data_IF_960937264299
#
_entry.id   IF_960937264299
#
_cell.length_a   1.000
_cell.length_b   1.000
_cell.length_c   1.000
_cell.angle_alpha   90.00
_cell.angle_beta   90.00
_cell.angle_gamma   90.00
#
_symmetry.space_group_name_H-M   'P 1'
#
loop_
_entity.id
_entity.type
_entity.pdbx_description
1 polymer ?
#
# COMPACT_ATOMS: atom_id res chain seq x y z
N UNK A 1 -6.73 -11.69 6.74
CA UNK A 1 -7.81 -11.17 7.49
C UNK A 1 -7.42 -9.30 7.68
N UNK A 2 -8.74 -8.80 8.19
CA UNK A 2 -8.05 -7.35 8.22
C UNK A 2 -7.31 -7.18 9.66
N UNK A 3 -6.49 -5.95 10.36
CA UNK A 3 -5.77 -6.27 11.11
C UNK A 3 -6.48 -4.59 12.21
N UNK A 4 -6.63 -4.30 12.92
CA UNK A 4 -7.62 -3.30 13.47
C UNK A 4 -6.68 -2.80 14.93
N UNK A 5 -5.62 -1.81 14.75
CA UNK A 5 -5.08 -1.24 16.00
C UNK A 5 -5.85 -0.55 16.60
N UNK A 6 -5.90 -1.29 18.27
CA UNK A 6 -6.60 -0.37 19.38
C UNK A 6 -5.17 0.76 19.67
N UNK A 7 -5.27 1.95 19.71
CA UNK A 7 -4.09 2.79 19.92
C UNK A 7 -4.51 3.53 21.10
N UNK A 8 -3.82 3.02 22.76
CA UNK A 8 -3.68 3.64 24.14
C UNK A 8 -3.15 4.74 24.03
N UNK A 9 -3.69 6.22 23.65
CA UNK A 9 -3.28 7.65 23.78
C UNK A 9 -2.70 7.89 24.98
N UNK A 10 -2.96 7.79 26.27
CA UNK A 10 -2.55 7.92 27.51
C UNK A 10 -1.21 7.67 27.82
N UNK A 11 -0.55 8.34 28.38
CA UNK A 11 0.77 7.82 28.74
C UNK A 11 1.28 7.73 30.29
N UNK A 12 0.16 8.95 30.75
CA UNK A 12 0.37 9.16 32.52
C UNK A 12 0.15 7.75 33.33
N UNK A 13 1.33 7.98 34.49
CA UNK A 13 0.91 7.26 35.47
C UNK A 13 -0.13 7.04 36.16
N UNK A 14 -1.23 5.78 36.33
CA UNK A 14 -2.36 5.78 37.08
C UNK A 14 -3.30 5.42 36.10
N UNK A 15 -3.44 6.10 34.47
CA UNK A 15 -3.99 6.06 33.81
C UNK A 15 -5.14 5.19 33.61
N UNK A 16 -6.38 5.91 33.34
CA UNK A 16 -7.95 4.94 33.63
C UNK A 16 -7.61 4.42 31.91
N UNK A 17 -7.02 4.73 31.25
CA UNK A 17 -7.56 4.55 29.63
C UNK A 17 -6.82 2.99 29.35
N UNK A 18 -5.89 2.45 30.52
CA UNK A 18 -5.89 1.42 30.27
C UNK A 18 -6.79 -0.13 30.45
N UNK A 19 -7.84 0.34 31.47
CA UNK A 19 -9.08 -0.56 31.50
C UNK A 19 -9.72 -0.12 30.04
N UNK A 20 -9.74 0.84 29.99
CA UNK A 20 -10.95 0.85 28.74
C UNK A 20 -10.36 0.34 27.18
N UNK A 21 -9.18 0.22 27.51
CA UNK A 21 -8.11 -0.52 26.08
C UNK A 21 -8.55 -2.06 26.01
N UNK A 22 -8.54 -2.19 27.55
CA UNK A 22 -8.85 -3.20 27.82
C UNK A 22 -10.38 -4.16 27.42
N UNK A 23 -11.10 -3.19 27.67
CA UNK A 23 -12.17 -3.74 26.90
C UNK A 23 -12.84 -3.64 25.62
N UNK A 24 -12.29 -2.55 25.15
CA UNK A 24 -12.37 -2.49 23.16
C UNK A 24 -11.66 -3.83 22.78
N UNK A 25 -10.31 -4.36 23.62
CA UNK A 25 -9.44 -5.30 22.72
C UNK A 25 -10.31 -6.75 23.32
N UNK A 26 -11.37 -6.57 24.56
CA UNK A 26 -12.20 -7.98 24.71
C UNK A 26 -13.29 -8.04 23.88
N UNK A 27 -13.32 -7.02 23.51
CA UNK A 27 -14.71 -6.73 22.35
C UNK A 27 -14.22 -7.57 21.40
N UNK A 28 -13.16 -6.83 20.64
CA UNK A 28 -12.58 -6.97 19.53
C UNK A 28 -12.57 -8.65 19.72
N UNK A 29 -11.29 -9.34 20.28
CA UNK A 29 -11.07 -10.84 20.72
C UNK A 29 -12.23 -11.90 20.74
N UNK A 30 -14.00 -11.09 20.93
CA UNK A 30 -15.43 -12.33 20.69
C UNK A 30 -15.67 -11.95 18.95
N UNK A 31 -14.65 -11.13 17.72
CA UNK A 31 -14.90 -11.19 17.15
C UNK A 31 -13.78 -12.11 15.91
N UNK A 32 -14.51 -12.28 14.50
CA UNK A 32 -14.26 -13.20 13.34
C UNK A 32 -13.31 -12.65 12.09
N UNK A 33 -14.31 -11.42 11.87
CA UNK A 33 -13.99 -10.56 10.89
C UNK A 33 -12.50 -9.75 10.90
N UNK A 34 -12.30 -9.74 11.96
CA UNK A 34 -10.78 -8.88 12.12
C UNK A 34 -10.06 -9.49 13.50
N UNK A 35 -8.48 -9.30 13.36
CA UNK A 35 -7.99 -9.61 14.44
C UNK A 35 -7.90 -7.91 14.84
N UNK A 36 -7.48 -7.84 16.45
CA UNK A 36 -7.45 -6.85 17.26
C UNK A 36 -6.42 -6.69 17.89
N UNK A 37 -5.60 -5.63 17.93
CA UNK A 37 -4.03 -5.57 18.81
C UNK A 37 -3.88 -4.33 19.56
N UNK A 38 -3.97 -4.76 20.46
CA UNK A 38 -3.29 -3.27 21.53
C UNK A 38 -2.73 -2.67 21.05
N UNK A 39 -1.87 -1.27 20.72
CA UNK A 39 -0.80 -0.41 20.41
C UNK A 39 -0.90 0.86 21.30
N UNK A 40 0.33 0.12 22.80
CA UNK A 40 0.19 1.31 24.02
C UNK A 40 1.14 2.64 23.18
N UNK A 41 0.73 3.49 23.47
CA UNK A 41 1.68 4.42 23.18
C UNK A 41 2.93 5.51 24.34
N UNK A 42 2.71 4.27 25.26
CA UNK A 42 4.11 4.00 26.38
C UNK A 42 4.48 3.09 25.98
N UNK A 43 4.65 2.01 25.19
CA UNK A 43 5.79 1.65 24.43
C UNK A 43 6.40 1.80 23.47
N UNK A 44 5.68 3.03 22.95
CA UNK A 44 6.37 3.99 21.70
C UNK A 44 6.85 5.25 22.53
N UNK A 45 8.22 4.89 23.27
CA UNK A 45 8.25 6.69 23.35
C UNK A 45 8.94 7.57 22.69
N UNK A 46 7.80 8.18 22.02
CA UNK A 46 8.63 9.24 20.64
C UNK A 46 8.77 10.92 21.38
N UNK A 47 9.98 11.38 20.88
CA UNK A 47 10.60 12.25 20.94
C UNK A 47 9.61 13.65 20.66
N UNK A 48 9.28 14.82 21.39
CA UNK A 48 8.64 15.80 21.10
C UNK A 48 8.91 15.74 19.26
N UNK A 49 8.53 16.33 18.33
CA UNK A 49 8.89 16.15 16.85
C UNK A 49 9.44 17.55 16.65
N UNK A 50 10.51 16.88 16.25
CA UNK A 50 11.94 17.86 15.84
C UNK A 50 12.63 17.78 14.14
N UNK A 51 11.98 16.72 12.89
CA UNK A 51 12.63 15.86 12.25
C UNK A 51 12.48 17.60 11.70
N UNK A 52 13.28 17.55 10.92
CA UNK A 52 13.75 19.10 10.00
C UNK A 52 13.26 18.60 8.48
N UNK A 53 12.60 17.50 8.23
CA UNK A 53 11.89 16.66 7.33
C UNK A 53 10.56 16.54 7.33
N UNK A 54 8.99 17.05 7.51
CA UNK A 54 7.90 16.63 7.71
C UNK A 54 7.44 15.32 7.70
N UNK A 55 6.88 14.16 8.02
CA UNK A 55 6.41 13.18 7.98
C UNK A 55 5.73 12.92 6.39
N UNK A 56 4.85 13.83 5.64
CA UNK A 56 4.19 14.14 4.75
C UNK A 56 5.61 14.25 3.42
N UNK A 57 6.49 14.76 3.78
CA UNK A 57 7.23 14.57 2.59
C UNK A 57 8.52 13.39 3.19
N UNK A 58 8.41 12.40 4.31
CA UNK A 58 9.17 11.45 4.45
C UNK A 58 8.80 10.15 3.39
N UNK A 59 7.68 10.44 3.04
CA UNK A 59 7.09 9.14 2.43
C UNK A 59 7.20 7.96 2.84
N UNK A 60 7.52 7.61 4.43
CA UNK A 60 7.42 6.14 4.88
C UNK A 60 9.12 6.15 5.48
N UNK A 61 10.26 6.98 4.96
CA UNK A 61 11.42 6.61 5.19
C UNK A 61 11.41 8.11 6.22
N UNK A 62 11.91 7.12 7.48
CA UNK A 62 11.80 7.96 8.50
C UNK A 62 13.74 7.40 9.33
N UNK A 63 14.39 8.90 9.63
CA UNK A 63 15.85 8.38 10.42
C UNK A 63 15.69 8.29 11.57
N UNK A 64 14.96 8.63 12.37
CA UNK A 64 14.77 8.38 13.83
C UNK A 64 14.26 6.71 14.02
N UNK A 65 15.11 6.01 14.68
CA UNK A 65 14.75 4.56 14.93
C UNK A 65 13.69 4.16 15.69
N UNK A 66 12.81 5.42 16.60
CA UNK A 66 11.79 5.31 17.30
C UNK A 66 10.41 5.46 16.50
N UNK A 67 10.56 6.35 15.22
CA UNK A 67 9.47 7.06 14.33
C UNK A 67 9.62 5.79 13.81
N UNK A 68 11.08 5.13 12.95
CA UNK A 68 10.49 4.22 12.12
C UNK A 68 10.26 2.78 13.01
N UNK A 69 10.00 2.54 14.54
CA UNK A 69 9.48 1.54 15.20
C UNK A 69 7.96 1.89 15.02
N UNK A 70 7.73 2.92 15.47
CA UNK A 70 6.49 3.26 15.35
C UNK A 70 5.50 3.36 14.05
N UNK A 71 6.71 3.49 13.11
CA UNK A 71 5.57 3.19 11.71
C UNK A 71 5.88 2.05 11.78
N UNK A 72 6.51 0.83 11.79
CA UNK A 72 6.63 -0.92 12.15
C UNK A 72 5.14 -0.95 12.59
N UNK A 73 4.83 -0.45 13.88
CA UNK A 73 3.84 -1.06 14.89
C UNK A 73 2.39 -0.20 13.63
N UNK A 74 2.58 0.84 13.30
CA UNK A 74 1.37 1.56 12.69
C UNK A 74 0.95 0.79 11.09
N UNK A 75 1.90 0.89 10.29
CA UNK A 75 1.54 -0.03 8.66
C UNK A 75 1.05 -0.80 8.31
N UNK A 76 1.39 -2.26 9.46
CA UNK A 76 0.41 -3.23 9.47
C UNK A 76 -1.17 -3.08 9.33
N UNK A 77 -1.29 -2.10 10.03
CA UNK A 77 -2.49 -2.01 10.46
C UNK A 77 -3.66 -1.76 9.14
N UNK A 78 -4.95 -2.03 9.30
CA UNK A 78 -5.65 -1.69 8.28
C UNK A 78 -7.39 -0.43 8.50
N UNK A 79 -6.99 -0.21 10.07
CA UNK A 79 -7.76 0.43 10.57
C UNK A 79 -7.79 1.11 12.27
N UNK A 80 -8.14 1.45 12.36
CA UNK A 80 -8.11 1.80 13.70
C UNK A 80 -9.08 2.29 14.83
N UNK A 81 -8.72 1.93 16.32
CA UNK A 81 -9.86 2.60 17.58
C UNK A 81 -9.07 3.30 18.18
N UNK A 82 -8.85 4.58 18.15
CA UNK A 82 -8.37 5.30 19.08
C UNK A 82 -9.25 5.61 20.58
N UNK A 83 -8.25 4.74 21.59
CA UNK A 83 -8.80 5.30 23.17
C UNK A 83 -7.80 6.49 23.53
N UNK A 84 -8.93 7.48 23.79
CA UNK A 84 -8.56 8.76 24.69
C UNK A 84 -8.71 9.41 25.23
N UNK A 85 -8.21 10.14 26.48
CA UNK A 85 -8.76 10.80 27.09
C UNK A 85 -8.96 11.78 26.57
N UNK A 86 -9.74 12.84 27.53
CA UNK A 86 -9.68 14.59 26.82
C UNK A 86 -8.92 15.48 27.90
N UNK A 87 -8.03 16.12 27.90
CA UNK A 87 -6.72 16.94 28.37
C UNK A 87 -7.06 18.28 28.10
N UNK A 88 -7.57 19.67 28.81
CA UNK A 88 -7.75 20.65 28.82
C UNK A 88 -8.34 21.16 27.37
N UNK A 89 -9.53 20.73 27.08
CA UNK A 89 -10.35 20.42 25.86
C UNK A 89 -10.00 19.80 24.90
N UNK A 90 -8.69 18.76 24.94
CA UNK A 90 -8.44 18.54 23.50
C UNK A 90 -7.60 17.14 23.71
N UNK A 91 -6.99 16.57 22.40
CA UNK A 91 -6.35 15.41 22.76
C UNK A 91 -5.27 15.40 23.22
N UNK A 92 -4.73 14.41 23.72
CA UNK A 92 -3.40 14.01 24.99
C UNK A 92 -2.42 14.77 23.99
N UNK A 93 -1.56 15.44 24.26
CA UNK A 93 -0.06 16.03 23.64
C UNK A 93 0.59 14.52 23.43
N UNK A 94 0.47 13.46 23.76
CA UNK A 94 1.45 12.18 23.59
C UNK A 94 0.33 11.65 22.09
N UNK A 95 -0.42 11.72 22.12
CA UNK A 95 -1.60 11.56 21.35
C UNK A 95 -1.08 12.25 20.01
N UNK A 96 -1.11 13.50 20.01
CA UNK A 96 -0.87 14.42 18.71
C UNK A 96 0.65 14.15 18.14
N UNK A 97 1.79 14.21 19.13
CA UNK A 97 2.89 13.79 18.90
C UNK A 97 3.10 12.39 17.95
N UNK A 98 2.39 11.24 18.51
CA UNK A 98 2.39 10.31 17.76
C UNK A 98 2.23 10.11 16.36
N UNK A 99 0.83 10.97 16.23
CA UNK A 99 0.15 11.21 15.22
C UNK A 99 1.10 12.17 13.76
N UNK A 100 1.64 12.96 14.33
CA UNK A 100 2.36 13.92 13.90
C UNK A 100 3.55 13.32 12.94
N UNK A 101 4.64 12.16 13.54
CA UNK A 101 5.22 11.61 13.48
C UNK A 101 5.28 10.41 12.02
N UNK A 102 3.99 10.48 11.57
CA UNK A 102 3.39 9.66 10.57
C UNK A 102 2.98 10.27 9.43
N UNK A 103 2.90 9.41 8.38
CA UNK A 103 1.76 10.23 7.15
C UNK A 103 1.65 9.23 6.66
N UNK A 104 1.79 8.66 5.30
CA UNK A 104 1.54 7.53 4.76
C UNK A 104 0.83 6.03 5.71
N UNK A 105 1.39 6.10 6.80
CA UNK A 105 0.89 4.80 7.42
C UNK A 105 -0.57 5.11 8.27
N UNK A 106 -1.53 6.27 7.76
CA UNK A 106 -2.42 6.58 8.08
C UNK A 106 -3.30 6.40 6.91
N UNK A 107 -2.66 6.43 5.64
CA UNK A 107 -3.79 6.94 4.49
C UNK A 107 -4.62 5.68 4.39
N UNK A 108 -5.97 6.04 3.63
CA UNK A 108 -7.10 5.27 3.28
C UNK A 108 -7.28 4.08 4.22
N UNK A 109 -7.18 4.29 5.78
CA UNK A 109 -7.59 3.79 6.63
C UNK A 109 -8.89 4.05 7.48
N UNK A 110 -9.79 3.09 7.69
CA UNK A 110 -10.94 3.75 8.80
C UNK A 110 -10.17 4.08 10.60
N UNK A 111 -10.63 4.41 10.69
CA UNK A 111 -10.56 5.21 12.46
C UNK A 111 -12.21 5.02 13.22
N UNK A 112 -12.59 4.30 14.42
CA UNK A 112 -13.13 4.77 15.24
C UNK A 112 -12.40 5.50 16.77
N UNK A 113 -13.82 6.03 17.12
CA UNK A 113 -13.29 6.82 18.81
C UNK A 113 -13.90 6.25 20.08
N UNK A 114 -13.38 5.86 21.28
CA UNK A 114 -13.67 5.35 22.38
C UNK A 114 -12.77 6.47 23.24
N UNK A 115 -13.57 7.32 23.99
CA UNK A 115 -13.13 8.56 24.16
C UNK A 115 -13.52 8.70 25.76
N UNK A 116 -12.78 9.14 27.00
CA UNK A 116 -13.27 9.73 28.11
C UNK A 116 -12.49 10.81 28.75
N UNK A 117 -13.60 11.60 29.82
CA UNK A 117 -13.10 12.24 30.94
C UNK A 117 -14.34 12.84 31.60
N UNK A 118 -14.73 14.40 31.91
CA UNK A 118 -15.46 14.68 32.77
C UNK A 118 -16.61 14.49 31.81
N UNK A 119 -16.57 14.93 30.59
CA UNK A 119 -17.82 15.29 29.80
C UNK A 119 -17.79 14.16 28.14
N UNK A 120 -17.37 13.22 28.67
CA UNK A 120 -16.96 12.14 27.65
C UNK A 120 -16.09 11.90 27.26
N UNK A 121 -15.09 13.17 26.82
CA UNK A 121 -13.68 13.23 26.41
C UNK A 121 -14.43 13.60 24.41
N UNK A 122 -15.58 14.31 24.68
CA UNK A 122 -16.10 14.33 22.84
C UNK A 122 -15.22 15.45 22.48
N UNK A 123 -14.62 16.84 22.99
CA UNK A 123 -14.03 17.45 22.36
C UNK A 123 -12.60 16.99 22.11
N UNK A 124 -11.93 16.13 22.85
CA UNK A 124 -10.95 15.32 22.06
C UNK A 124 -11.10 14.60 20.91
N UNK A 125 -12.45 13.91 20.75
CA UNK A 125 -12.53 13.87 19.27
C UNK A 125 -12.95 14.38 18.30
N UNK A 126 -13.70 15.62 18.87
CA UNK A 126 -14.00 16.69 17.68
C UNK A 126 -12.86 17.22 17.20
N UNK A 127 -11.80 17.32 17.64
CA UNK A 127 -10.09 17.63 17.53
C UNK A 127 -9.44 16.79 16.50
N UNK A 128 -9.58 15.35 16.49
CA UNK A 128 -8.87 14.33 16.23
C UNK A 128 -10.05 13.97 14.46
N UNK A 129 -11.12 14.40 15.03
CA UNK A 129 -11.78 14.40 13.50
C UNK A 129 -11.32 15.21 12.24
N UNK A 130 -10.73 16.25 13.14
CA UNK A 130 -10.46 17.40 11.92
C UNK A 130 -8.88 17.23 11.49
N UNK A 131 -7.67 16.35 12.62
CA UNK A 131 -6.90 15.58 11.83
C UNK A 131 -7.31 14.56 10.89
N UNK A 132 -7.84 13.59 11.08
CA UNK A 132 -8.40 12.81 10.26
C UNK A 132 -8.57 13.20 8.64
N UNK A 133 -9.15 14.25 7.82
CA UNK A 133 -8.97 15.01 6.80
C UNK A 133 -7.52 14.59 6.12
N UNK A 134 -6.56 15.53 6.88
CA UNK A 134 -5.91 15.71 6.53
C UNK A 134 -4.72 14.71 6.36
N UNK A 135 -4.48 13.55 7.45
CA UNK A 135 -4.12 12.30 7.53
C UNK A 135 -4.62 10.86 6.85
N UNK A 136 -5.60 11.47 5.90
CA UNK A 136 -6.63 10.54 4.92
C UNK A 136 -7.38 9.36 5.80
N UNK A 137 -7.68 9.38 6.81
CA UNK A 137 -8.21 8.56 7.93
C UNK A 137 -9.51 8.51 7.18
N UNK A 138 -10.56 7.51 7.25
CA UNK A 138 -11.99 8.09 7.22
C UNK A 138 -12.85 7.22 8.50
N UNK A 139 -13.07 8.69 8.93
CA UNK A 139 -14.04 8.84 10.82
C UNK A 139 -15.18 8.39 10.34
N UNK A 140 -15.71 6.75 11.56
CA UNK A 140 -16.59 7.09 11.20
C UNK A 140 -18.01 7.14 12.41
N UNK A 141 -19.12 7.65 11.98
CA UNK A 141 -19.80 8.34 13.04
C UNK A 141 -20.14 7.61 14.19
N UNK A 142 -20.22 6.53 14.39
CA UNK A 142 -20.66 5.70 15.96
C UNK A 142 -18.78 5.93 16.90
N UNK A 143 -19.33 6.29 18.03
CA UNK A 143 -18.34 6.77 19.18
C UNK A 143 -18.72 6.40 19.86
N UNK A 144 -17.92 5.94 20.85
CA UNK A 144 -18.03 5.60 22.41
C UNK A 144 -17.74 6.72 23.31
N UNK A 145 -18.65 7.34 24.46
CA UNK A 145 -18.02 8.71 25.34
C UNK A 145 -18.75 8.48 26.63
N UNK A 146 -17.59 8.07 27.28
CA UNK A 146 -17.37 7.88 28.76
C UNK A 146 -17.47 8.61 29.53
N UNK A 147 -17.99 9.14 30.92
CA UNK A 147 -18.18 10.28 31.55
C UNK A 147 -17.22 9.70 33.26
N UNK A 148 -16.68 10.08 33.51
CA UNK A 148 -15.88 9.95 34.78
C UNK A 148 -16.88 9.46 36.08
N UNK A 149 -17.97 10.85 35.94
CA UNK A 149 -19.33 10.12 37.08
C UNK A 149 -20.33 8.61 36.59
N UNK A 150 -20.37 8.71 35.40
CA UNK A 150 -21.31 7.35 35.22
C UNK A 150 -20.87 6.32 34.51
N UNK A 151 -19.46 6.24 34.00
CA UNK A 151 -18.58 5.19 33.99
C UNK A 151 -17.37 4.62 34.63
N UNK A 152 -17.04 4.83 35.31
CA UNK A 152 -16.25 4.58 36.77
C UNK A 152 -16.40 4.98 37.99
N UNK A 153 -16.89 3.99 38.65
CA UNK A 153 -16.59 3.75 40.15
C UNK A 153 -15.86 4.09 40.65
N UNK A 154 -16.31 5.11 41.95
CA UNK A 154 -15.47 6.38 42.77
C UNK A 154 -14.62 6.88 41.53
N UNK A 155 -14.87 7.27 40.15
CA UNK A 155 -14.43 8.40 39.67
C UNK A 155 -12.72 7.03 38.91
N UNK A 156 -12.96 6.15 39.21
CA UNK A 156 -11.50 5.17 39.10
C UNK A 156 -11.50 3.88 38.24
N UNK A 157 -12.79 2.96 39.12
CA UNK A 157 -12.75 1.56 38.40
C UNK A 157 -13.68 1.54 37.89
N UNK A 158 -13.00 1.51 35.94
CA UNK A 158 -13.89 1.19 35.33
C UNK A 158 -14.97 0.12 35.09
N UNK A 159 -16.60 0.65 34.78
CA UNK A 159 -17.75 0.08 34.70
C UNK A 159 -18.99 0.79 34.01
N UNK A 160 -18.48 0.79 32.93
CA UNK A 160 -19.23 1.17 31.64
C UNK A 160 -21.08 0.61 31.76
N UNK A 161 -21.90 1.33 31.69
CA UNK A 161 -23.36 1.48 31.20
C UNK A 161 -23.07 0.39 30.26
N UNK A 162 -24.13 -0.22 30.51
CA UNK A 162 -24.58 -1.87 29.26
C UNK A 162 -24.77 -1.04 28.06
N UNK A 163 -25.53 0.00 27.88
CA UNK A 163 -25.68 0.80 26.28
C UNK A 163 -24.50 0.92 25.99
N UNK A 164 -23.24 1.24 26.26
CA UNK A 164 -21.66 1.34 25.49
C UNK A 164 -21.56 0.34 25.12
N UNK A 165 -21.80 -1.07 25.30
CA UNK A 165 -21.32 -2.00 24.73
C UNK A 165 -21.90 -2.35 23.46
N UNK A 166 -23.23 -1.85 23.43
CA UNK A 166 -23.72 -1.65 21.39
C UNK A 166 -23.13 -0.72 20.88
N UNK A 167 -23.14 0.64 21.58
CA UNK A 167 -22.53 1.12 20.71
C UNK A 167 -20.66 1.12 20.31
N UNK A 168 -20.48 0.16 20.94
CA UNK A 168 -18.83 -0.43 20.69
C UNK A 168 -19.27 -1.05 19.27
N UNK A 169 -19.97 -1.97 19.62
CA UNK A 169 -20.03 -3.27 18.26
C UNK A 169 -20.61 -2.43 17.23
N UNK A 170 -21.31 -1.47 17.28
CA UNK A 170 -21.59 -1.00 16.48
C UNK A 170 -20.47 -0.13 15.36
N UNK A 171 -19.62 0.78 15.97
CA UNK A 171 -18.31 1.35 15.81
C UNK A 171 -17.38 0.79 15.31
N UNK A 172 -17.52 -0.85 16.00
CA UNK A 172 -16.19 -1.55 15.10
C UNK A 172 -17.30 -2.40 14.02
N UNK A 173 -18.28 -2.58 13.75
CA UNK A 173 -18.63 -3.16 12.35
C UNK A 173 -18.36 -2.06 11.54
N UNK A 174 -18.43 -0.73 11.95
CA UNK A 174 -18.77 0.59 10.51
C UNK A 174 -16.41 0.27 10.36
N UNK A 175 -15.82 0.45 11.53
CA UNK A 175 -14.23 -0.04 11.04
C UNK A 175 -14.15 -0.80 10.32
N UNK A 176 -14.10 -2.02 10.69
CA UNK A 176 -13.51 -3.12 9.98
C UNK A 176 -14.56 -3.07 8.63
N UNK A 177 -15.98 -2.94 8.43
CA UNK A 177 -16.24 -2.74 7.50
C UNK A 177 -15.73 -1.64 6.23
N UNK A 178 -15.13 -0.36 6.65
CA UNK A 178 -14.52 0.72 5.63
C UNK A 178 -13.08 0.26 5.59
N UNK A 179 -12.66 -0.47 6.44
CA UNK A 179 -11.28 -0.93 6.18
C UNK A 179 -11.03 -1.76 5.12
N UNK A 180 -11.95 -2.71 4.96
CA UNK A 180 -12.19 -3.88 4.22
C UNK A 180 -12.47 -3.35 3.07
N UNK A 181 -13.61 -2.06 2.59
CA UNK A 181 -13.78 -1.99 1.46
C UNK A 181 -12.91 -0.33 0.96
N UNK A 182 -11.93 0.23 1.88
CA UNK A 182 -11.15 1.03 1.10
C UNK A 182 -8.86 0.20 1.20
N UNK A 183 -9.24 -1.08 1.60
CA UNK A 183 -8.17 -1.62 1.49
C UNK A 183 -8.11 -1.54 -0.17
N UNK A 184 -8.39 -2.15 -1.27
CA UNK A 184 -7.73 -1.78 -2.49
C UNK A 184 -6.86 -0.44 -2.71
N UNK A 185 -7.40 0.74 -2.41
CA UNK A 185 -6.39 2.22 -2.31
C UNK A 185 -5.14 2.39 -2.10
N UNK A 186 -4.60 0.77 -0.92
CA UNK A 186 -3.51 1.29 -0.25
C UNK A 186 -2.94 -0.13 -1.12
N UNK A 187 -3.20 -1.18 -2.03
CA UNK A 187 -2.81 -2.31 -2.52
C UNK A 187 -3.03 -1.50 -4.13
N UNK A 188 -3.24 -0.82 -4.70
CA UNK A 188 -3.01 -0.24 -5.86
C UNK A 188 -1.61 0.78 -6.21
N UNK A 189 -1.73 1.41 -5.48
CA UNK A 189 -0.39 2.70 -5.63
C UNK A 189 0.90 1.85 -5.20
N UNK A 190 1.04 0.44 -4.54
CA UNK A 190 2.30 -0.14 -4.46
C UNK A 190 2.30 -1.01 -4.79
N UNK A 191 1.44 -1.92 -6.26
CA UNK A 191 1.54 -2.57 -6.94
C UNK A 191 1.96 -2.07 -8.09
N UNK A 192 1.82 -0.77 -8.95
CA UNK A 192 2.17 -0.13 -9.62
C UNK A 192 3.50 0.02 -9.62
N UNK A 193 3.73 0.56 -8.58
CA UNK A 193 5.54 1.00 -8.20
C UNK A 193 6.42 -0.48 -7.85
N UNK A 194 5.64 -1.43 -7.86
CA UNK A 194 6.52 -3.00 -7.83
C UNK A 194 6.20 -3.34 -9.31
N UNK A 195 5.74 -3.01 -10.21
CA UNK A 195 5.00 -3.60 -11.79
C UNK A 195 5.88 -2.34 -12.51
N UNK A 196 6.00 -1.19 -11.79
CA UNK A 196 7.28 -0.24 -12.66
C UNK A 196 8.61 -1.03 -12.53
N UNK A 197 8.84 -1.01 -11.44
CA UNK A 197 10.32 -1.58 -11.29
C UNK A 197 10.86 -3.14 -11.55
N UNK A 198 9.91 -4.30 -11.98
CA UNK A 198 9.97 -5.03 -12.80
C UNK A 198 9.81 -5.17 -14.07
N UNK A 199 9.64 -3.55 -14.57
CA UNK A 199 9.63 -3.47 -16.38
C UNK A 199 11.16 -2.99 -16.23
N UNK A 200 11.74 -1.97 -15.11
CA UNK A 200 12.93 -1.75 -15.18
C UNK A 200 13.66 -2.67 -15.13
N UNK A 201 13.68 -4.08 -14.37
CA UNK A 201 14.87 -5.40 -14.26
C UNK A 201 14.37 -5.76 -15.77
N UNK A 202 13.15 -5.70 -16.40
CA UNK A 202 12.81 -6.17 -17.80
C UNK A 202 14.32 -5.83 -18.61
N UNK A 203 14.08 -4.05 -18.53
CA UNK A 203 14.71 -3.08 -19.49
C UNK A 203 16.56 -3.85 -18.89
N UNK A 204 16.62 -3.70 -17.96
CA UNK A 204 18.35 -4.10 -17.35
C UNK A 204 18.38 -5.42 -18.15
N UNK A 205 17.82 -6.54 -17.86
CA UNK A 205 18.12 -7.91 -18.63
C UNK A 205 18.10 -8.33 -19.89
N UNK A 206 17.36 -7.67 -20.00
CA UNK A 206 17.47 -6.89 -21.80
C UNK A 206 18.93 -6.30 -22.44
N UNK A 207 19.16 -5.09 -21.53
CA UNK A 207 20.16 -4.71 -22.06
C UNK A 207 21.61 -5.74 -21.47
N UNK A 208 21.44 -6.08 -20.21
CA UNK A 208 22.54 -6.95 -19.77
C UNK A 208 22.66 -8.24 -20.47
N UNK A 209 21.33 -8.64 -21.20
CA UNK A 209 21.84 -9.88 -22.46
C UNK A 209 21.15 -10.84 -21.35
N UNK A 210 20.97 -10.69 -20.29
CA UNK A 210 20.79 -12.13 -19.10
C UNK A 210 19.52 -12.59 -19.27
N UNK A 211 19.85 -13.88 -19.62
CA UNK A 211 18.37 -14.45 -19.77
C UNK A 211 18.10 -14.75 -18.67
N UNK A 212 19.10 -14.97 -17.51
CA UNK A 212 18.39 -15.57 -16.03
C UNK A 212 17.95 -14.94 -15.18
N UNK A 213 17.98 -13.80 -15.59
CA UNK A 213 17.45 -12.24 -14.95
C UNK A 213 15.56 -12.34 -15.66
N UNK A 214 15.92 -12.66 -17.00
CA UNK A 214 14.64 -12.44 -18.06
C UNK A 214 14.20 -13.82 -17.24
N UNK A 215 14.08 -14.67 -17.21
CA UNK A 215 13.48 -16.05 -16.67
C UNK A 215 12.54 -15.77 -15.37
N UNK A 216 13.04 -14.96 -14.14
CA UNK A 216 12.66 -14.34 -13.21
C UNK A 216 11.28 -13.40 -13.19
N UNK A 217 11.21 -12.67 -14.28
CA UNK A 217 9.86 -12.13 -14.72
C UNK A 217 9.28 -12.42 -15.40
N UNK A 218 8.78 -13.68 -16.03
CA UNK A 218 7.76 -14.08 -16.59
C UNK A 218 7.29 -15.43 -15.42
N UNK A 219 5.75 -15.51 -16.07
CA UNK A 219 5.46 -17.02 -15.56
C UNK A 219 5.80 -17.97 -16.19
N UNK A 220 5.89 -19.40 -15.64
CA UNK A 220 6.41 -20.40 -16.33
C UNK A 220 5.27 -21.08 -17.46
N UNK A 221 4.27 -20.40 -17.41
CA UNK A 221 2.85 -20.73 -18.47
C UNK A 221 2.97 -19.32 -19.29
N UNK A 222 3.79 -18.53 -19.39
CA UNK A 222 3.47 -17.73 -20.34
C UNK A 222 3.16 -17.56 -21.61
N UNK A 223 2.54 -16.81 -22.10
CA UNK A 223 2.30 -16.89 -23.65
C UNK A 223 2.77 -15.29 -24.80
N UNK A 224 3.63 -15.09 -25.13
CA UNK A 224 3.79 -14.65 -25.75
C UNK A 224 3.48 -14.26 -27.33
N UNK A 225 3.02 -12.53 -27.63
CA UNK A 225 3.14 -12.77 -29.03
C UNK A 225 4.05 -11.50 -29.37
N UNK A 226 5.01 -12.05 -30.56
CA UNK A 226 5.89 -11.54 -31.21
C UNK A 226 6.39 -10.90 -32.59
N UNK A 227 7.04 -9.73 -32.74
CA UNK A 227 7.18 -9.71 -33.68
C UNK A 227 7.81 -10.80 -35.03
N UNK A 228 8.66 -11.24 -34.23
CA UNK A 228 9.22 -12.53 -34.96
C UNK A 228 8.36 -13.48 -35.12
N UNK A 229 8.61 -14.94 -36.20
CA UNK A 229 7.76 -15.93 -35.69
C UNK A 229 8.48 -16.54 -34.99
N UNK A 230 7.43 -17.68 -34.56
CA UNK A 230 6.21 -18.21 -35.14
C UNK A 230 5.14 -17.11 -34.31
N UNK A 231 3.71 -17.64 -34.96
CA UNK A 231 2.59 -16.86 -34.34
C UNK A 231 2.84 -16.69 -32.60
N UNK A 232 3.17 -17.44 -32.06
CA UNK A 232 3.26 -17.44 -30.21
C UNK A 232 3.92 -18.34 -29.88
N UNK A 233 5.07 -17.84 -28.91
CA UNK A 233 6.09 -18.59 -27.89
C UNK A 233 4.41 -18.93 -26.79
N UNK A 234 4.33 -20.41 -26.37
CA UNK A 234 4.06 -20.71 -24.81
C UNK A 234 5.22 -21.16 -23.73
N UNK A 235 5.17 -20.67 -22.78
CA UNK A 235 6.08 -21.09 -22.07
C UNK A 235 7.54 -20.74 -21.88
N UNK A 236 7.88 -20.28 -20.50
CA UNK A 236 8.96 -19.41 -20.47
C UNK A 236 10.04 -20.08 -21.40
N UNK A 237 10.56 -21.04 -21.29
CA UNK A 237 11.88 -21.33 -22.42
C UNK A 237 11.18 -20.94 -23.89
N UNK A 238 10.18 -21.13 -24.54
CA UNK A 238 9.95 -20.52 -25.41
C UNK A 238 10.23 -19.19 -25.79
N UNK A 239 9.99 -18.18 -24.43
CA UNK A 239 9.87 -17.02 -24.84
C UNK A 239 11.77 -16.75 -25.01
N UNK A 240 12.11 -17.23 -23.56
CA UNK A 240 13.32 -16.85 -23.25
C UNK A 240 14.45 -17.24 -24.88
N UNK A 241 14.19 -18.54 -25.50
CA UNK A 241 14.95 -18.76 -26.40
C UNK A 241 14.59 -18.05 -27.91
N UNK A 242 13.65 -17.33 -27.73
CA UNK A 242 13.56 -15.75 -28.77
C UNK A 242 14.54 -15.02 -28.56
N UNK A 243 14.37 -14.80 -26.98
CA UNK A 243 15.93 -13.35 -26.57
C UNK A 243 16.78 -13.93 -26.97
N UNK A 244 17.32 -15.39 -26.55
CA UNK A 244 18.31 -15.56 -26.93
C UNK A 244 18.59 -15.57 -28.32
N UNK A 245 17.63 -15.56 -29.50
CA UNK A 245 18.42 -15.56 -30.87
C UNK A 245 18.49 -14.00 -30.88
N UNK A 246 17.69 -13.03 -30.70
CA UNK A 246 17.72 -11.63 -30.47
C UNK A 246 19.57 -11.43 -30.23
N UNK A 247 19.51 -11.73 -29.11
CA UNK A 247 20.97 -11.43 -28.27
C UNK A 247 22.22 -12.06 -28.86
N UNK A 248 22.20 -13.19 -29.94
CA UNK A 248 23.22 -13.04 -31.13
C UNK A 248 23.37 -12.63 -32.12
N UNK A 249 22.40 -11.25 -32.32
CA UNK A 249 22.51 -10.65 -33.84
C UNK A 249 23.40 -9.05 -33.25
N UNK A 250 23.32 -8.89 -31.52
CA UNK A 250 23.43 -7.54 -31.33
C UNK A 250 24.93 -7.73 -30.74
N UNK A 251 26.09 -7.07 -30.58
CA UNK A 251 27.12 -6.88 -29.79
C UNK A 251 26.67 -6.28 -28.65
N UNK A 252 26.00 -5.16 -28.92
CA UNK A 252 25.29 -4.26 -27.89
C UNK A 252 23.58 -3.88 -27.61
N UNK A 253 22.84 -4.25 -27.18
CA UNK A 253 21.52 -3.95 -26.99
C UNK A 253 21.24 -2.97 -26.45
N UNK A 254 19.77 -1.95 -26.47
CA UNK A 254 19.17 -0.94 -25.68
C UNK A 254 17.64 -1.01 -25.56
N UNK A 255 17.06 -0.99 -25.09
CA UNK A 255 15.66 -1.07 -24.66
C UNK A 255 14.96 0.04 -23.99
N UNK A 256 14.29 0.40 -25.08
CA UNK A 256 13.53 2.11 -24.88
C UNK A 256 11.92 1.80 -24.63
N UNK A 257 11.65 2.39 -23.36
CA UNK A 257 9.68 2.49 -23.29
C UNK A 257 9.36 3.37 -23.18
N UNK A 258 8.47 3.71 -23.77
CA UNK A 258 7.83 5.43 -23.63
C UNK A 258 6.47 5.31 -23.34
N UNK A 259 5.68 6.20 -22.81
CA UNK A 259 4.31 6.57 -22.35
C UNK A 259 3.55 4.98 -21.90
N UNK A 260 4.33 4.73 -20.88
CA UNK A 260 4.02 3.46 -20.00
C UNK A 260 3.11 3.83 -19.14
N UNK A 261 1.86 3.44 -19.55
CA UNK A 261 0.71 3.53 -18.36
C UNK A 261 0.07 2.11 -17.95
N UNK A 262 -0.02 1.93 -16.58
CA UNK A 262 -0.44 1.07 -15.74
C UNK A 262 -1.69 0.61 -14.99
N UNK A 263 -2.18 -0.06 -15.34
CA UNK A 263 -3.98 -0.16 -14.38
C UNK A 263 -3.44 -1.48 -13.81
N UNK A 264 -3.93 -1.45 -11.96
CA UNK A 264 -4.13 -2.35 -11.24
C UNK A 264 -5.41 -2.87 -10.85
N UNK A 265 -5.61 -4.48 -11.03
CA UNK A 265 -7.05 -4.73 -10.41
C UNK A 265 -7.17 -6.02 -9.54
N UNK A 266 -6.91 -5.66 -8.30
CA UNK A 266 -6.28 -6.94 -7.10
C UNK A 266 -5.41 -7.42 -7.64
N UNK A 267 -5.61 -8.96 -7.72
CA UNK A 267 -4.08 -9.58 -8.17
C UNK A 267 -3.69 -9.43 -9.70
N UNK A 268 -4.06 -8.88 -10.43
CA UNK A 268 -3.89 -9.01 -11.90
C UNK A 268 -3.79 -6.98 -12.57
N UNK A 269 -2.55 -6.96 -13.30
CA UNK A 269 -2.57 -5.44 -13.80
C UNK A 269 -2.12 -5.83 -15.54
N UNK A 270 -2.56 -4.64 -16.27
CA UNK A 270 -2.07 -4.48 -17.53
C UNK A 270 -1.50 -3.27 -17.54
N UNK A 271 -0.47 -3.49 -18.55
CA UNK A 271 0.30 -2.02 -19.35
C UNK A 271 0.43 -2.09 -20.45
N UNK A 272 0.67 -0.82 -20.99
CA UNK A 272 0.91 -0.95 -22.30
C UNK A 272 2.12 0.62 -22.40
N UNK A 273 2.65 0.35 -23.37
CA UNK A 273 3.82 1.62 -24.13
C UNK A 273 4.16 1.14 -25.30
N UNK A 274 4.93 2.06 -25.74
CA UNK A 274 5.72 2.26 -26.77
C UNK A 274 7.37 1.82 -26.69
N UNK A 275 7.84 0.40 -27.31
CA UNK A 275 8.92 -0.27 -27.04
C UNK A 275 10.20 -0.29 -28.30
N UNK A 276 11.09 -0.15 -28.18
CA UNK A 276 12.03 -0.10 -29.54
C UNK A 276 13.28 -0.39 -28.82
N UNK A 277 13.87 -1.86 -29.29
CA UNK A 277 15.13 -2.34 -29.61
C UNK A 277 15.82 -1.65 -30.25
N UNK A 278 17.38 -1.03 -29.91
CA UNK A 278 18.41 -0.70 -31.11
C UNK A 278 19.73 -1.00 -30.23
N UNK A 279 20.97 -0.96 -30.99
CA UNK A 279 21.81 -1.83 -30.82
C UNK A 279 22.43 -1.19 -31.77
N UNK A 280 24.04 -2.16 -31.74
CA UNK A 280 25.28 -2.33 -32.55
C UNK A 280 25.16 -3.85 -32.60
N UNK A 281 24.90 -3.77 -33.96
CA UNK A 281 25.03 -5.57 -34.50
C UNK A 281 26.24 -5.76 -34.59
N UNK A 282 26.56 -7.75 -34.01
CA UNK A 282 28.11 -8.09 -34.10
C UNK A 282 28.86 -7.84 -35.59
N UNK A 283 28.46 -7.48 -36.86
CA UNK A 283 29.04 -7.09 -37.91
C UNK A 283 29.68 -5.61 -37.68
N UNK A 284 29.00 -4.96 -36.74
CA UNK A 284 29.39 -3.23 -36.50
C UNK A 284 28.54 -2.12 -37.27
N UNK A 285 27.43 -2.97 -37.54
CA UNK A 285 26.30 -2.02 -38.13
C UNK A 285 25.54 -1.38 -37.15
N UNK A 286 25.09 0.02 -36.72
CA UNK A 286 24.17 0.60 -36.08
C UNK A 286 22.68 0.10 -36.69
N UNK A 287 22.08 -0.36 -36.18
CA UNK A 287 20.57 -0.94 -35.85
C UNK A 287 19.23 0.17 -34.94
N UNK A 288 19.16 1.38 -35.57
CA UNK A 288 18.17 2.20 -34.94
C UNK A 288 17.04 1.68 -34.51
N UNK A 289 16.14 0.71 -34.77
CA UNK A 289 15.12 -0.20 -34.64
C UNK A 289 14.16 0.37 -34.89
N UNK A 290 13.02 -0.45 -34.20
CA UNK A 290 11.77 -0.11 -34.77
C UNK A 290 10.67 0.15 -33.71
N UNK A 291 9.70 1.05 -33.47
CA UNK A 291 8.91 1.22 -32.57
C UNK A 291 7.89 0.47 -32.93
N UNK A 292 7.77 -0.30 -31.61
CA UNK A 292 6.47 -1.30 -30.97
C UNK A 292 5.80 -1.38 -30.11
N UNK A 293 4.45 -1.68 -30.64
CA UNK A 293 3.49 -1.28 -29.47
C UNK A 293 3.34 -2.72 -28.50
N UNK A 294 3.55 -2.37 -27.18
CA UNK A 294 3.75 -3.26 -26.10
C UNK A 294 3.01 -3.48 -25.28
N UNK A 295 2.13 -4.53 -25.18
CA UNK A 295 1.08 -4.72 -24.00
C UNK A 295 2.21 -5.92 -23.10
N UNK A 296 1.69 -5.45 -21.79
CA UNK A 296 2.27 -6.48 -20.84
C UNK A 296 1.14 -7.04 -19.51
N UNK A 297 0.47 -8.35 -19.53
CA UNK A 297 0.24 -8.65 -18.76
C UNK A 297 0.38 -9.19 -17.47
N UNK A 298 0.14 -8.41 -16.61
CA UNK A 298 0.95 -9.08 -14.87
C UNK A 298 0.16 -9.89 -13.87
N UNK A 299 0.56 -10.81 -13.67
CA UNK A 299 -0.31 -11.73 -12.42
C UNK A 299 -0.02 -11.58 -11.09
N UNK A 300 -0.25 -11.26 -10.01
CA UNK A 300 0.45 -11.36 -8.75
C UNK A 300 0.95 -12.90 -8.39
N UNK A 301 1.86 -13.84 -8.50
CA UNK A 301 1.76 -15.33 -7.67
C UNK A 301 2.79 -15.20 -6.92
N UNK A 302 2.50 -16.14 -6.15
CA UNK A 302 3.17 -16.15 -4.84
C UNK A 302 4.34 -15.04 -4.08
N UNK A 303 3.31 -13.77 -4.45
CA UNK A 303 3.66 -12.65 -4.06
C UNK A 303 4.05 -11.46 -4.80
N UNK A 304 4.75 -12.04 -5.51
CA UNK A 304 5.55 -11.37 -6.69
C UNK A 304 4.60 -11.53 -8.77
N UNK A 305 5.06 -9.81 -8.59
CA UNK A 305 4.25 -9.77 -9.85
C UNK A 305 5.10 -10.30 -11.75
N UNK A 306 4.49 -11.21 -12.05
CA UNK A 306 5.44 -11.72 -13.12
C UNK A 306 4.23 -11.88 -14.40
N UNK A 307 5.19 -11.08 -15.61
CA UNK A 307 4.41 -11.20 -16.77
C UNK A 307 3.41 -12.75 -16.66
N UNK A 308 2.58 -12.90 -17.03
CA UNK A 308 1.78 -13.80 -17.90
C UNK A 308 1.60 -13.68 -19.24
N UNK A 309 1.22 -12.35 -19.70
CA UNK A 309 0.96 -12.81 -20.95
C UNK A 309 1.65 -11.13 -22.23
N UNK A 310 2.94 -11.18 -23.16
CA UNK A 310 3.16 -10.14 -23.68
C UNK A 310 2.83 -10.12 -24.85
N UNK A 311 2.43 -8.76 -25.67
CA UNK A 311 2.31 -8.61 -26.90
C UNK A 311 3.41 -7.43 -27.21
N UNK A 312 3.96 -7.93 -28.25
CA UNK A 312 4.60 -6.85 -28.84
C UNK A 312 4.28 -6.96 -30.44
N UNK A 313 4.08 -5.37 -31.08
CA UNK A 313 3.26 -5.74 -32.52
C UNK A 313 3.42 -4.44 -33.41
N UNK A 314 3.61 -4.44 -34.50
CA UNK A 314 3.58 -2.90 -35.86
C UNK A 314 2.64 -3.09 -36.26
N UNK A 315 1.59 -1.84 -36.51
CA UNK A 315 1.00 -1.77 -37.56
C UNK A 315 0.91 -2.24 -39.13
N UNK A 316 0.09 -2.44 -39.72
CA UNK A 316 0.12 -2.90 -41.40
C UNK A 316 -0.64 -1.52 -42.05
N UNK A 317 -0.16 -1.23 -43.26
CA UNK A 317 -1.18 -0.93 -43.92
C UNK A 317 -2.13 -2.26 -44.64
N UNK A 318 -3.52 -1.48 -44.74
CA UNK A 318 -4.78 -2.09 -44.37
C UNK A 318 -4.46 -2.61 -46.29
N UNK A 319 -4.19 -1.93 -47.20
CA UNK A 319 -4.41 -1.70 -48.50
C UNK A 319 -3.47 -2.91 -49.09
N UNK A 320 -2.18 -2.83 -48.51
CA UNK A 320 -0.92 -3.07 -49.34
C UNK A 320 -0.37 -4.36 -48.09
N UNK A 321 -1.00 -4.61 -47.31
CA UNK A 321 -0.56 -5.44 -46.53
C UNK A 321 1.14 -5.38 -45.51
N UNK A 322 1.35 -4.11 -46.05
CA UNK A 322 3.15 -4.23 -46.00
C UNK A 322 2.99 -3.55 -44.14
N UNK A 323 3.98 -4.21 -43.41
CA UNK A 323 4.29 -3.61 -41.91
C UNK A 323 4.64 -2.57 -41.96
N UNK A 324 4.54 -1.62 -41.05
CA UNK A 324 4.92 -0.57 -40.96
C UNK A 324 5.62 0.05 -39.84
N UNK A 325 7.01 0.27 -40.15
CA UNK A 325 8.32 0.06 -39.33
C UNK A 325 9.35 1.57 -39.27
N UNK A 326 8.42 2.45 -39.49
CA UNK A 326 9.11 4.31 -39.57
C UNK A 326 7.84 4.78 -38.83
N UNK A 327 7.20 4.18 -38.19
CA UNK A 327 6.31 5.30 -37.39
C UNK A 327 6.72 5.41 -36.47
N UNK A 328 6.86 6.83 -35.55
CA UNK A 328 7.31 7.32 -34.24
C UNK A 328 5.85 7.67 -33.18
N UNK A 329 6.34 7.11 -32.04
CA UNK A 329 5.39 7.76 -31.11
C UNK A 329 5.05 9.50 -30.37
#
# INVERSE_FOLDING_TARGET
MLRIGIILASVRDGRRGGQVARWVAQAGARRTDAEFVLIDLLDHPLPLLDAERPALAARGVYEDERTSAWAAAIAPCDGYVIVTPEYNHGLPGSLKNALDHLYVEWNDKAVGFVSYGVDGGVRSVAQLRQLCGVLQLADVVAQVSLTLAGDFEDHAVFKPRESHAKTLETMLDCVVKWSGALAPLRSAGTAEAEIRARISEIIGGIQAKDLDALRRVYATDVVSFDVEPPLQHVGVDAKLKNWARVFTLFADVSYELRDLAIEVGGDIAFGHAFGRLSGTTVTGERAEGMWVRATFCFRRIEGEWLIVHDQASLPADVLSGRVLVDLEP
#
